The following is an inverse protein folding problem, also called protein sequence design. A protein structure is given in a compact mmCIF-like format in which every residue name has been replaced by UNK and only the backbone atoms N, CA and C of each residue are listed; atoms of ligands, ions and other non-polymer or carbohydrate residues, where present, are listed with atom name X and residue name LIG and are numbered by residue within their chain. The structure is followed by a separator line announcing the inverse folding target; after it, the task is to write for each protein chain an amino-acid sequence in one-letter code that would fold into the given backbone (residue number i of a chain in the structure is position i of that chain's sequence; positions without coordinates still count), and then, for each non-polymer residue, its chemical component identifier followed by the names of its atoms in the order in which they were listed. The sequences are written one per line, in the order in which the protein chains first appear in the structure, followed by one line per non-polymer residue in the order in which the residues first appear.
data_IF_312621899537
#
_entry.id   IF_312621899537
#
_cell.length_a   1.000
_cell.length_b   1.000
_cell.length_c   1.000
_cell.angle_alpha   90.00
_cell.angle_beta   90.00
_cell.angle_gamma   90.00
#
_symmetry.space_group_name_H-M   'P 1'
#
loop_
_entity.id
_entity.type
_entity.pdbx_description
1 polymer ?
#
# COMPACT_ATOMS: atom_id res chain seq x y z
N UNK A 1 -27.13 -47.59 0.60
CA UNK A 1 -25.69 -47.07 1.01
C UNK A 1 -25.35 -46.62 0.15
N UNK A 2 -25.13 -45.61 -0.76
CA UNK A 2 -24.79 -44.17 -0.34
C UNK A 2 -24.91 -43.24 -1.74
N UNK A 3 -25.15 -42.19 -2.16
CA UNK A 3 -25.65 -41.50 -3.33
C UNK A 3 -24.43 -40.39 -3.16
N UNK A 4 -23.38 -40.68 -4.19
CA UNK A 4 -23.12 -39.63 -4.68
C UNK A 4 -23.31 -38.96 -5.65
N UNK A 5 -23.73 -38.08 -5.20
CA UNK A 5 -24.90 -36.94 -5.72
C UNK A 5 -23.51 -35.63 -6.05
N UNK A 6 -22.84 -35.70 -7.04
CA UNK A 6 -21.50 -35.17 -6.80
C UNK A 6 -22.99 -33.37 -7.96
N UNK A 7 -22.30 -32.30 -7.34
CA UNK A 7 -22.93 -31.00 -7.31
C UNK A 7 -21.80 -30.55 -8.90
N UNK A 8 -23.07 -30.88 -9.95
CA UNK A 8 -22.85 -29.88 -11.08
C UNK A 8 -23.45 -29.08 -10.92
N UNK A 9 -23.59 -27.69 -10.34
CA UNK A 9 -24.10 -26.27 -10.61
C UNK A 9 -24.96 -26.23 -11.84
N UNK A 10 -26.36 -26.17 -11.63
CA UNK A 10 -26.83 -25.77 -13.18
C UNK A 10 -26.41 -24.36 -13.54
N UNK A 11 -25.98 -24.06 -14.75
CA UNK A 11 -25.95 -22.75 -14.86
C UNK A 11 -26.97 -22.00 -14.32
N UNK A 12 -27.09 -20.91 -13.77
CA UNK A 12 -28.18 -20.37 -13.53
C UNK A 12 -28.40 -19.81 -14.76
N UNK A 13 -29.83 -19.64 -15.41
CA UNK A 13 -30.54 -19.30 -16.64
C UNK A 13 -30.24 -17.38 -16.74
N UNK A 14 -29.52 -16.91 -16.01
CA UNK A 14 -29.94 -14.84 -15.84
C UNK A 14 -28.53 -14.34 -16.39
N UNK A 15 -27.64 -15.68 -16.97
CA UNK A 15 -26.49 -14.40 -18.00
C UNK A 15 -26.88 -13.82 -18.97
N UNK A 16 -28.03 -12.68 -18.87
CA UNK A 16 -27.99 -11.90 -20.08
C UNK A 16 -26.50 -11.01 -19.94
N UNK A 17 -26.19 -11.17 -21.06
CA UNK A 17 -25.26 -9.93 -21.49
C UNK A 17 -25.41 -8.50 -20.90
N UNK A 18 -25.34 -7.86 -19.65
CA UNK A 18 -25.40 -6.82 -19.32
C UNK A 18 -24.49 -6.05 -20.13
N UNK A 19 -24.74 -4.77 -20.67
CA UNK A 19 -23.85 -3.62 -21.30
C UNK A 19 -22.91 -3.19 -20.35
N UNK A 20 -21.66 -2.96 -21.35
CA UNK A 20 -20.59 -1.88 -19.93
C UNK A 20 -21.12 -0.62 -19.44
N UNK A 21 -22.34 0.57 -19.86
CA UNK A 21 -22.69 1.14 -18.88
C UNK A 21 -23.20 1.04 -17.99
N UNK A 22 -24.16 -0.69 -18.01
CA UNK A 22 -24.15 -1.43 -16.74
C UNK A 22 -23.23 -1.59 -16.00
N UNK A 23 -22.33 -2.36 -16.12
CA UNK A 23 -21.67 -3.01 -15.62
C UNK A 23 -20.34 -1.63 -14.94
N UNK A 24 -20.37 -0.78 -15.33
CA UNK A 24 -19.62 0.56 -14.95
C UNK A 24 -20.68 1.10 -13.52
N UNK A 25 -21.50 1.47 -13.87
CA UNK A 25 -22.43 1.60 -12.96
C UNK A 25 -22.64 0.46 -11.76
N UNK A 26 -22.60 -0.93 -11.84
CA UNK A 26 -22.79 -1.63 -10.98
C UNK A 26 -20.99 -1.65 -9.87
N UNK A 27 -19.94 -0.93 -10.58
CA UNK A 27 -18.93 -1.20 -9.77
C UNK A 27 -18.82 0.47 -9.16
N UNK A 28 -19.68 1.90 -9.85
CA UNK A 28 -20.13 2.45 -8.95
C UNK A 28 -21.19 2.52 -7.61
N UNK A 29 -22.09 1.34 -7.60
CA UNK A 29 -22.57 1.24 -6.67
C UNK A 29 -21.22 0.29 -5.26
N UNK A 30 -21.10 -0.52 -6.09
CA UNK A 30 -19.54 -1.30 -4.84
C UNK A 30 -19.04 -0.36 -4.82
N UNK A 31 -18.04 1.00 -5.12
CA UNK A 31 -17.51 1.89 -4.25
C UNK A 31 -18.21 2.43 -3.03
N UNK A 32 -19.56 2.48 -3.31
CA UNK A 32 -20.30 3.04 -1.66
C UNK A 32 -20.38 2.24 -0.94
N UNK A 33 -20.77 0.79 -1.12
CA UNK A 33 -20.27 -0.41 -0.47
C UNK A 33 -19.19 -0.62 0.58
N UNK A 34 -18.27 -0.49 -0.68
CA UNK A 34 -16.83 -0.88 -0.01
C UNK A 34 -16.71 1.00 1.17
N UNK A 35 -17.10 1.61 0.66
CA UNK A 35 -16.76 3.16 1.66
C UNK A 35 -17.42 2.50 3.14
N UNK A 36 -18.69 2.17 2.91
CA UNK A 36 -19.06 1.77 4.25
C UNK A 36 -18.44 0.71 4.97
N UNK A 37 -17.43 -0.27 4.51
CA UNK A 37 -17.02 -1.12 4.60
C UNK A 37 -15.66 -1.03 5.71
N UNK A 38 -15.22 -0.14 4.69
CA UNK A 38 -13.91 0.61 5.55
C UNK A 38 -13.82 0.92 6.90
N UNK A 39 -15.07 2.50 6.89
CA UNK A 39 -15.73 2.41 7.74
C UNK A 39 -16.12 1.41 9.66
N UNK A 40 -16.76 0.55 9.04
CA UNK A 40 -17.24 -0.26 10.17
C UNK A 40 -15.74 -1.47 10.27
N UNK A 41 -14.96 -1.34 9.25
CA UNK A 41 -13.75 -2.27 9.87
C UNK A 41 -12.63 -1.07 10.82
N UNK A 42 -12.88 0.29 11.08
CA UNK A 42 -12.14 1.11 11.60
C UNK A 42 -12.80 0.49 13.44
N UNK A 43 -14.08 0.74 13.25
CA UNK A 43 -14.67 0.59 14.85
C UNK A 43 -14.78 -1.20 15.18
N UNK A 44 -14.74 -1.91 14.46
CA UNK A 44 -14.29 -3.43 14.67
C UNK A 44 -13.12 -3.54 15.61
N UNK A 45 -14.05 -4.08 16.71
CA UNK A 45 -13.85 -4.69 18.29
C UNK A 45 -13.10 -6.14 18.27
N UNK A 46 -14.36 -6.36 17.85
CA UNK A 46 -14.32 -8.34 18.97
C UNK A 46 -14.33 -9.18 17.66
N UNK A 47 -14.30 -10.63 17.88
CA UNK A 47 -13.89 -11.55 16.59
C UNK A 47 -15.48 -11.55 15.98
N UNK A 48 -16.57 -11.33 16.68
CA UNK A 48 -17.72 -11.82 15.74
C UNK A 48 -18.12 -10.84 14.63
N UNK A 49 -17.79 -9.43 15.05
CA UNK A 49 -18.00 -8.04 14.33
C UNK A 49 -16.82 -8.77 12.82
N UNK A 50 -15.83 -8.79 13.51
CA UNK A 50 -14.48 -8.63 12.47
C UNK A 50 -15.07 -10.14 11.48
N UNK A 51 -15.45 -11.44 12.03
CA UNK A 51 -16.00 -12.09 11.20
C UNK A 51 -16.87 -12.11 9.92
N UNK A 52 -18.06 -11.24 10.99
CA UNK A 52 -18.93 -10.54 9.78
C UNK A 52 -18.43 -9.93 8.72
N UNK A 53 -17.96 -8.95 8.93
CA UNK A 53 -16.86 -8.36 8.10
C UNK A 53 -15.91 -8.52 6.97
N UNK A 54 -15.59 -9.43 7.34
CA UNK A 54 -14.30 -10.98 6.57
C UNK A 54 -15.30 -11.33 5.10
N UNK A 55 -16.49 -11.58 6.26
CA UNK A 55 -17.24 -12.51 4.90
C UNK A 55 -17.85 -11.15 4.24
N UNK A 56 -18.39 -10.21 4.63
CA UNK A 56 -18.78 -9.04 3.93
C UNK A 56 -18.04 -8.30 2.70
N UNK A 57 -16.75 -8.48 3.13
CA UNK A 57 -15.24 -8.55 1.99
C UNK A 57 -15.75 -9.51 0.98
N UNK A 58 -15.42 -10.52 1.66
CA UNK A 58 -15.21 -11.80 0.69
C UNK A 58 -16.51 -11.65 -0.63
N UNK A 59 -17.43 -11.61 0.11
CA UNK A 59 -18.73 -11.20 -0.73
C UNK A 59 -18.47 -10.13 -2.20
N UNK A 60 -18.23 -8.65 -1.09
CA UNK A 60 -18.08 -7.71 -2.48
C UNK A 60 -16.94 -8.04 -3.28
N UNK A 61 -15.99 -8.84 -2.78
CA UNK A 61 -14.78 -9.24 -3.65
C UNK A 61 -15.36 -10.25 -4.87
N UNK A 62 -16.22 -11.25 -4.31
CA UNK A 62 -16.97 -12.02 -4.84
C UNK A 62 -17.71 -11.39 -6.58
N UNK A 63 -18.65 -10.25 -5.93
CA UNK A 63 -19.41 -9.44 -6.57
C UNK A 63 -18.89 -8.78 -7.90
N UNK A 64 -17.25 -8.22 -7.11
CA UNK A 64 -16.83 -7.27 -8.33
C UNK A 64 -15.89 -8.10 -9.22
N UNK A 65 -15.69 -9.18 -8.70
CA UNK A 65 -14.56 -10.31 -9.79
C UNK A 65 -15.70 -10.75 -11.01
N UNK A 66 -16.34 -11.24 -10.36
CA UNK A 66 -17.94 -11.39 -11.07
C UNK A 66 -17.96 -10.30 -12.62
N UNK A 67 -18.05 -9.04 -11.95
CA UNK A 67 -18.11 -8.06 -12.94
C UNK A 67 -17.36 -7.83 -13.59
N UNK A 68 -15.87 -7.76 -13.20
CA UNK A 68 -14.69 -7.90 -14.25
C UNK A 68 -14.49 -8.93 -15.04
N UNK A 69 -15.09 -10.17 -14.81
CA UNK A 69 -15.22 -11.31 -15.91
C UNK A 69 -15.94 -11.15 -16.57
N UNK A 70 -17.14 -10.25 -16.42
CA UNK A 70 -18.14 -10.02 -17.55
C UNK A 70 -18.04 -8.64 -18.13
N UNK A 71 -16.76 -7.55 -17.70
CA UNK A 71 -16.95 -6.84 -18.57
C UNK A 71 -16.05 -7.40 -19.30
N UNK A 72 -14.76 -8.11 -19.05
CA UNK A 72 -13.39 -8.49 -19.97
C UNK A 72 -14.07 -9.30 -21.27
N UNK A 73 -15.04 -10.36 -21.08
CA UNK A 73 -16.04 -10.89 -21.53
C UNK A 73 -16.83 -9.60 -23.23
N UNK A 74 -17.42 -8.78 -22.37
CA UNK A 74 -18.07 -7.97 -23.20
C UNK A 74 -17.25 -6.97 -24.47
N UNK A 75 -15.83 -6.85 -23.80
CA UNK A 75 -14.37 -6.43 -24.31
C UNK A 75 -14.31 -7.17 -25.36
N UNK A 76 -14.28 -8.68 -25.57
CA UNK A 76 -13.76 -9.59 -26.18
C UNK A 76 -15.03 -9.61 -27.25
N UNK A 77 -16.04 -9.41 -26.90
CA UNK A 77 -17.28 -10.03 -27.81
C UNK A 77 -17.58 -8.97 -29.03
N UNK A 78 -16.86 -7.51 -28.48
CA UNK A 78 -17.22 -6.26 -29.81
C UNK A 78 -15.95 -6.25 -30.99
N UNK A 79 -14.89 -7.23 -31.04
CA UNK A 79 -13.74 -7.22 -31.75
C UNK A 79 -13.60 -8.29 -32.29
N UNK A 80 -15.34 -8.55 -33.35
CA UNK A 80 -15.50 -9.47 -34.07
C UNK A 80 -15.33 -9.16 -35.53
N UNK A 81 -14.73 -7.84 -36.32
CA UNK A 81 -14.01 -7.23 -37.32
C UNK A 81 -12.70 -7.29 -37.27
N UNK A 82 -11.90 -7.31 -37.20
CA UNK A 82 -11.02 -6.81 -38.06
C UNK A 82 -9.81 -7.92 -38.27
N UNK A 83 -9.17 -8.12 -39.60
CA UNK A 83 -7.70 -8.77 -39.66
C UNK A 83 -6.60 -8.37 -39.39
N UNK A 84 -6.80 -8.22 -38.21
CA UNK A 84 -5.78 -7.66 -37.38
C UNK A 84 -4.64 -8.74 -37.41
N UNK A 85 -3.71 -9.31 -37.90
CA UNK A 85 -2.40 -10.37 -37.52
C UNK A 85 -1.59 -10.18 -36.15
N UNK A 86 -1.33 -11.21 -35.34
CA UNK A 86 -0.07 -11.14 -34.87
C UNK A 86 0.55 -10.22 -34.15
N UNK A 87 -0.28 -9.02 -33.17
CA UNK A 87 0.63 -8.93 -32.15
C UNK A 87 0.25 -9.02 -30.68
N UNK A 88 1.27 -9.72 -30.19
CA UNK A 88 1.15 -9.98 -28.88
C UNK A 88 0.93 -9.16 -27.42
N UNK A 89 -0.06 -8.88 -27.18
CA UNK A 89 -0.40 -7.99 -26.31
C UNK A 89 0.60 -8.01 -24.84
N UNK A 90 1.57 -7.55 -24.51
CA UNK A 90 2.92 -7.09 -23.45
C UNK A 90 1.85 -6.88 -22.31
N UNK A 91 1.58 -8.04 -21.41
CA UNK A 91 0.66 -8.03 -20.54
C UNK A 91 1.25 -7.56 -19.04
N UNK A 92 1.70 -6.53 -18.69
CA UNK A 92 2.66 -6.51 -17.79
C UNK A 92 2.14 -6.00 -16.54
N UNK A 93 2.44 -7.07 -15.70
CA UNK A 93 1.69 -6.80 -14.07
C UNK A 93 2.36 -7.34 -13.07
N UNK A 94 3.21 -6.98 -11.93
CA UNK A 94 4.11 -7.73 -11.12
C UNK A 94 5.72 -7.71 -11.10
N UNK A 95 5.90 -6.93 -11.88
CA UNK A 95 7.36 -6.17 -12.00
C UNK A 95 7.43 -5.32 -12.72
N UNK A 96 8.16 -4.08 -12.13
CA UNK A 96 8.75 -2.96 -13.03
C UNK A 96 8.16 -2.84 -14.00
N UNK A 97 7.01 -1.37 -14.50
CA UNK A 97 6.78 -1.37 -16.23
C UNK A 97 8.06 -0.08 -16.19
N UNK A 98 8.45 0.11 -17.66
CA UNK A 98 8.79 1.34 -18.29
C UNK A 98 7.58 1.91 -18.16
N UNK A 99 8.21 2.68 -17.94
CA UNK A 99 6.94 4.33 -17.59
C UNK A 99 6.15 4.41 -18.68
N UNK A 100 6.30 4.37 -19.49
CA UNK A 100 5.37 4.64 -20.95
C UNK A 100 4.76 3.55 -21.80
N UNK A 101 4.34 2.21 -21.29
CA UNK A 101 3.80 1.64 -21.96
C UNK A 101 2.40 1.19 -20.59
N UNK A 102 1.14 2.30 -21.39
CA UNK A 102 0.13 2.07 -20.99
C UNK A 102 -0.49 1.23 -21.26
N UNK A 103 -1.25 0.06 -20.71
CA UNK A 103 -2.45 -0.44 -20.81
C UNK A 103 -2.90 0.14 -22.06
N UNK A 104 -2.67 -0.45 -23.51
CA UNK A 104 -3.96 0.40 -24.37
C UNK A 104 -5.12 0.01 -24.07
N UNK A 105 -5.43 -1.27 -23.92
CA UNK A 105 -7.21 -1.92 -23.42
C UNK A 105 -7.41 -2.46 -22.61
N UNK A 106 -8.94 -2.27 -22.06
CA UNK A 106 -9.33 -2.27 -20.63
C UNK A 106 -9.50 -3.80 -20.09
N UNK A 107 -9.29 -4.63 -21.02
CA UNK A 107 -9.45 -5.96 -20.73
C UNK A 107 -8.06 -6.31 -19.86
N UNK A 108 -7.02 -6.19 -20.79
CA UNK A 108 -5.33 -6.22 -19.57
C UNK A 108 -5.83 -5.50 -17.86
N UNK A 109 -6.50 -4.58 -17.82
CA UNK A 109 -6.81 -3.78 -16.84
C UNK A 109 -7.79 -4.59 -15.78
N UNK A 110 -8.80 -5.51 -16.65
CA UNK A 110 -10.00 -6.07 -15.92
C UNK A 110 -9.08 -7.53 -15.67
N UNK A 111 -8.21 -8.32 -16.07
CA UNK A 111 -7.68 -9.04 -15.97
C UNK A 111 -6.57 -9.19 -14.90
N UNK A 112 -5.50 -8.60 -14.38
CA UNK A 112 -5.02 -8.25 -13.57
C UNK A 112 -5.66 -7.87 -12.46
N UNK A 113 -6.56 -6.66 -12.75
CA UNK A 113 -7.42 -6.76 -11.57
C UNK A 113 -8.33 -8.01 -10.61
N UNK A 114 -8.65 -8.84 -11.55
CA UNK A 114 -9.37 -10.16 -11.59
C UNK A 114 -8.30 -10.80 -10.89
N UNK A 115 -6.65 -11.09 -11.32
CA UNK A 115 -5.27 -11.88 -10.65
C UNK A 115 -5.36 -11.00 -9.22
N UNK A 116 -5.38 -10.00 -8.80
CA UNK A 116 -5.07 -9.49 -7.73
C UNK A 116 -6.10 -9.09 -6.57
N UNK A 117 -7.25 -9.32 -6.93
CA UNK A 117 -8.44 -9.48 -6.03
C UNK A 117 -8.69 -11.01 -5.95
N UNK A 118 -8.56 -11.73 -6.63
CA UNK A 118 -8.60 -13.88 -6.47
C UNK A 118 -7.44 -13.88 -5.88
N UNK A 119 -6.19 -13.10 -5.42
CA UNK A 119 -4.75 -13.08 -4.47
C UNK A 119 -5.57 -12.61 -3.44
N UNK A 120 -6.16 -11.62 -3.22
CA UNK A 120 -6.92 -11.16 -1.86
C UNK A 120 -8.24 -12.10 -1.11
N UNK A 121 -8.86 -12.62 -2.38
CA UNK A 121 -9.87 -13.14 -1.48
C UNK A 121 -9.53 -14.62 -0.87
N UNK A 122 -8.08 -15.48 -1.56
CA UNK A 122 -7.87 -16.69 -0.83
C UNK A 122 -6.99 -16.19 0.45
N UNK A 123 -6.26 -14.88 0.48
CA UNK A 123 -5.30 -14.71 1.71
C UNK A 123 -6.31 -14.65 2.78
N UNK A 124 -7.44 -13.67 2.26
CA UNK A 124 -8.62 -13.51 2.84
C UNK A 124 -9.48 -15.17 4.17
N UNK A 125 -9.80 -15.72 2.82
CA UNK A 125 -10.49 -17.07 3.17
C UNK A 125 -9.32 -18.14 4.18
N UNK A 126 -8.11 -18.02 3.88
CA UNK A 126 -7.13 -18.54 4.37
C UNK A 126 -6.73 -18.00 6.02
N UNK A 127 -7.27 -17.00 6.45
CA UNK A 127 -6.40 -16.46 7.73
C UNK A 127 -6.83 -16.78 8.84
N UNK A 128 -6.68 -17.24 9.66
CA UNK A 128 -6.58 -18.16 10.42
C UNK A 128 -6.50 -16.99 11.97
N UNK A 129 -7.71 -16.87 13.28
CA UNK A 129 -7.48 -16.22 14.32
C UNK A 129 -7.94 -14.87 13.83
N UNK A 130 -8.44 -13.74 14.82
CA UNK A 130 -8.76 -12.38 14.98
C UNK A 130 -7.90 -11.58 13.95
N UNK A 131 -6.56 -11.67 14.66
CA UNK A 131 -5.66 -11.02 14.19
C UNK A 131 -5.28 -10.99 12.34
N UNK A 132 -5.06 -11.98 12.12
CA UNK A 132 -4.68 -12.29 10.75
C UNK A 132 -5.97 -12.16 9.65
N UNK A 133 -7.26 -12.70 10.17
CA UNK A 133 -8.22 -11.80 9.34
C UNK A 133 -8.27 -10.41 9.74
N UNK A 134 -8.47 -9.65 10.70
CA UNK A 134 -8.35 -8.24 10.34
C UNK A 134 -7.14 -7.79 9.72
N UNK A 135 -6.58 -8.29 9.58
CA UNK A 135 -5.00 -7.84 8.30
C UNK A 135 -5.29 -8.18 7.23
N UNK A 136 -5.41 -9.04 6.48
CA UNK A 136 -6.74 -9.64 5.60
C UNK A 136 -7.40 -8.97 4.39
N UNK A 137 -8.63 -8.55 5.41
CA UNK A 137 -9.29 -7.29 5.08
C UNK A 137 -8.81 -6.41 5.24
N UNK A 138 -7.98 -5.68 6.23
CA UNK A 138 -7.52 -3.92 5.60
C UNK A 138 -7.02 -3.93 4.13
N UNK A 139 -6.45 -5.42 4.19
CA UNK A 139 -5.56 -5.32 2.95
C UNK A 139 -6.45 -5.48 1.68
N UNK A 140 -7.33 -6.34 1.64
CA UNK A 140 -8.54 -6.78 0.58
C UNK A 140 -9.01 -5.40 0.12
N UNK A 141 -9.43 -4.62 1.42
CA UNK A 141 -10.48 -3.34 1.03
C UNK A 141 -9.27 -2.43 0.38
N UNK A 142 -7.99 -2.29 0.31
CA UNK A 142 -6.99 -1.37 0.02
C UNK A 142 -6.82 -1.32 -1.28
N UNK A 143 -6.34 -3.06 -1.76
CA UNK A 143 -6.59 -3.37 -3.40
C UNK A 143 -7.77 -3.31 -3.87
N UNK A 144 -8.79 -3.54 -3.17
CA UNK A 144 -10.44 -3.72 -3.42
C UNK A 144 -10.20 -1.88 -4.24
N UNK A 145 -10.38 -0.77 -3.36
CA UNK A 145 -10.30 0.40 -3.75
C UNK A 145 -9.03 0.75 -4.64
N UNK A 146 -8.11 0.28 -5.09
CA UNK A 146 -7.00 0.13 -5.90
C UNK A 146 -7.53 -0.57 -7.58
N UNK A 147 -7.80 -1.26 -7.49
CA UNK A 147 -8.34 -1.84 -8.59
C UNK A 147 -9.80 -1.45 -9.43
N UNK A 148 -10.58 -1.09 -8.82
CA UNK A 148 -12.15 -0.56 -8.94
C UNK A 148 -11.76 1.27 -9.66
N UNK A 149 -10.06 1.76 -8.71
CA UNK A 149 -9.81 2.91 -9.33
C UNK A 149 -9.28 2.53 -10.50
N UNK A 150 -8.26 2.01 -10.59
CA UNK A 150 -8.00 1.66 -12.40
C UNK A 150 -8.53 1.03 -13.18
N UNK A 151 -9.89 0.43 -13.01
CA UNK A 151 -10.59 0.04 -13.93
C UNK A 151 -11.06 1.33 -14.22
N UNK A 152 -11.84 1.78 -13.49
CA UNK A 152 -12.84 3.25 -13.65
C UNK A 152 -11.84 4.28 -14.54
N UNK A 153 -10.54 4.82 -13.87
CA UNK A 153 -9.54 5.58 -14.71
C UNK A 153 -9.42 5.33 -16.07
N UNK A 154 -9.28 3.74 -16.28
CA UNK A 154 -8.74 3.39 -17.83
C UNK A 154 -10.55 3.44 -18.54
N UNK A 155 -11.32 3.20 -18.06
CA UNK A 155 -12.53 3.70 -18.78
C UNK A 155 -13.03 4.87 -19.11
N UNK A 156 -12.20 5.68 -18.14
CA UNK A 156 -12.66 7.08 -18.41
C UNK A 156 -11.92 7.56 -19.72
N UNK A 157 -10.34 7.15 -19.62
CA UNK A 157 -9.95 7.35 -20.49
C UNK A 157 -10.00 7.14 -22.04
N UNK A 158 -10.53 5.63 -22.40
CA UNK A 158 -10.45 5.35 -23.56
C UNK A 158 -12.03 6.01 -24.31
N UNK A 159 -13.47 6.24 -22.92
CA UNK A 159 -14.44 6.87 -23.32
C UNK A 159 -14.41 8.61 -23.50
N UNK A 160 -13.17 9.16 -23.24
CA UNK A 160 -13.00 10.42 -22.70
C UNK A 160 -14.19 11.59 -22.05
N UNK A 161 -14.32 10.82 -21.60
CA UNK A 161 -15.72 11.35 -20.41
C UNK A 161 -15.42 10.12 -18.82
N UNK A 162 -15.70 11.53 -18.02
CA UNK A 162 -15.67 10.81 -16.78
C UNK A 162 -16.59 10.36 -16.20
N UNK A 163 -16.68 9.29 -15.31
CA UNK A 163 -17.38 8.13 -14.96
C UNK A 163 -17.71 7.97 -13.63
N UNK A 164 -19.33 8.06 -13.34
CA UNK A 164 -19.91 8.48 -11.69
C UNK A 164 -19.28 7.56 -10.93
N UNK A 165 -18.45 7.89 -9.88
CA UNK A 165 -18.35 7.18 -9.16
C UNK A 165 -16.47 7.14 -8.64
N UNK A 166 -15.60 7.94 -9.59
CA UNK A 166 -14.59 8.23 -9.75
C UNK A 166 -14.32 8.88 -8.98
N UNK A 167 -14.59 10.13 -8.59
CA UNK A 167 -14.23 11.10 -7.51
C UNK A 167 -13.87 10.76 -6.11
N UNK A 168 -15.25 9.81 -5.71
CA UNK A 168 -14.30 9.45 -4.47
C UNK A 168 -13.36 8.35 -4.39
N UNK A 169 -13.27 7.61 -5.68
CA UNK A 169 -11.87 6.61 -5.62
C UNK A 169 -10.12 7.71 -5.50
N UNK A 170 -10.50 8.98 -6.66
CA UNK A 170 -9.74 9.77 -6.55
C UNK A 170 -9.26 10.61 -5.11
N UNK A 171 -10.14 11.20 -4.54
CA UNK A 171 -9.88 11.83 -2.91
C UNK A 171 -9.28 10.57 -2.50
N UNK A 172 -9.86 9.39 -2.33
CA UNK A 172 -9.67 7.77 -1.22
C UNK A 172 -7.81 7.93 -1.53
N UNK A 173 -7.41 8.00 -3.05
CA UNK A 173 -6.05 7.37 -3.32
C UNK A 173 -5.00 8.91 -3.27
N UNK A 174 -5.53 10.10 -3.26
CA UNK A 174 -5.04 11.46 -3.10
C UNK A 174 -4.53 11.11 -1.27
N UNK A 175 -5.63 11.01 -0.40
CA UNK A 175 -5.55 10.36 1.32
C UNK A 175 -4.65 9.28 1.18
N UNK A 176 -4.71 8.49 0.33
CA UNK A 176 -3.59 7.35 0.68
C UNK A 176 -2.41 7.84 0.37
N UNK A 177 -2.29 8.73 -0.70
CA UNK A 177 -0.29 9.05 -0.67
C UNK A 177 0.08 9.95 0.03
N UNK A 178 -0.68 10.93 0.81
CA UNK A 178 -0.10 12.41 2.04
C UNK A 178 -0.72 11.02 3.37
N UNK A 179 -1.13 10.22 3.67
CA UNK A 179 -1.46 9.12 4.68
C UNK A 179 0.21 8.33 4.40
N UNK A 180 0.20 7.94 3.62
CA UNK A 180 2.07 7.00 2.59
C UNK A 180 3.34 7.68 3.40
N UNK A 181 2.99 9.17 2.74
CA UNK A 181 4.11 10.41 3.04
C UNK A 181 4.77 10.52 4.54
N UNK A 182 2.82 10.64 5.37
CA UNK A 182 3.17 10.32 6.96
C UNK A 182 3.63 9.87 7.60
N UNK A 183 3.52 8.57 6.96
CA UNK A 183 3.46 7.10 7.80
C UNK A 183 5.41 6.88 7.53
N UNK A 184 5.32 7.38 6.51
CA UNK A 184 7.21 6.56 5.70
C UNK A 184 8.00 8.23 6.35
N UNK A 185 7.80 9.10 7.01
CA UNK A 185 8.04 10.50 8.43
C UNK A 185 8.15 9.63 9.71
N UNK A 186 7.35 9.28 10.39
CA UNK A 186 7.06 8.44 11.17
C UNK A 186 8.25 7.01 11.35
N UNK A 187 8.39 6.12 10.28
CA UNK A 187 9.40 5.05 10.41
C UNK A 187 10.72 5.28 10.46
N UNK A 188 10.82 6.72 8.94
CA UNK A 188 12.51 7.28 9.14
C UNK A 188 12.34 8.22 10.81
N UNK A 189 11.50 8.64 11.60
CA UNK A 189 11.64 9.48 13.27
C UNK A 189 11.93 8.22 13.87
N UNK A 190 11.16 6.82 13.88
CA UNK A 190 11.63 5.72 14.73
C UNK A 190 13.09 5.26 14.38
N UNK A 191 12.94 4.84 13.10
CA UNK A 191 14.67 4.75 12.98
C UNK A 191 16.03 5.06 13.35
N UNK A 192 15.46 6.77 13.30
CA UNK A 192 16.97 7.78 13.62
C UNK A 192 16.70 7.85 15.40
N UNK A 193 15.63 7.48 15.49
CA UNK A 193 15.05 7.01 17.05
C UNK A 193 16.40 6.24 17.87
N UNK A 194 16.22 4.97 16.94
CA UNK A 194 16.80 3.95 17.51
C UNK A 194 18.60 4.20 17.87
N UNK A 195 19.15 3.51 19.19
CA UNK A 195 20.98 3.77 19.07
C UNK A 195 21.30 2.34 19.42
N UNK A 196 22.18 1.97 19.14
CA UNK A 196 22.96 1.21 19.37
C UNK A 196 23.66 1.84 20.94
N UNK A 197 23.84 0.14 21.63
CA UNK A 197 24.16 0.58 23.25
C UNK A 197 26.23 0.68 23.15
N UNK A 198 26.36 1.74 23.72
CA UNK A 198 27.96 1.91 24.12
C UNK A 198 28.95 0.49 24.26
N UNK A 199 28.54 -0.20 25.12
CA UNK A 199 29.17 -1.22 25.48
C UNK A 199 28.06 -2.28 26.02
N UNK A 200 28.37 -3.35 25.90
CA UNK A 200 27.97 -4.71 26.95
C UNK A 200 27.16 -4.32 28.33
N UNK A 201 27.05 -2.97 29.02
CA UNK A 201 26.61 -2.79 29.94
C UNK A 201 24.72 -2.91 29.96
N UNK A 202 24.47 -3.16 31.26
CA UNK A 202 23.11 -3.16 31.51
C UNK A 202 22.56 -2.08 31.40
N UNK A 203 23.32 -0.61 31.82
CA UNK A 203 23.03 0.46 31.44
C UNK A 203 22.43 1.19 30.37
N UNK A 204 23.76 0.69 29.39
CA UNK A 204 23.70 0.97 27.92
C UNK A 204 22.86 0.32 27.30
N UNK A 205 22.31 -0.97 27.43
CA UNK A 205 21.38 -1.35 26.63
C UNK A 205 20.03 -1.03 27.19
N UNK A 206 19.72 -0.29 28.74
CA UNK A 206 18.83 -0.10 29.20
C UNK A 206 18.57 1.34 28.14
N UNK A 207 19.53 2.32 28.07
CA UNK A 207 19.50 3.72 27.90
C UNK A 207 19.12 3.59 26.07
N UNK A 208 19.70 2.91 25.27
CA UNK A 208 19.21 2.54 24.01
C UNK A 208 17.97 1.87 23.89
N UNK A 209 17.63 1.18 24.85
CA UNK A 209 15.82 0.28 24.70
C UNK A 209 14.75 1.87 25.45
N UNK A 210 15.39 2.47 25.89
CA UNK A 210 14.56 4.10 26.19
C UNK A 210 14.40 4.76 25.34
N UNK A 211 15.62 4.69 24.53
CA UNK A 211 15.37 6.03 23.27
C UNK A 211 14.61 5.01 21.88
N UNK A 212 14.35 3.66 21.74
CA UNK A 212 13.43 2.79 20.95
C UNK A 212 12.14 3.29 21.60
N UNK A 213 11.92 2.82 22.68
CA UNK A 213 10.57 3.32 23.93
C UNK A 213 10.06 4.18 23.75
N UNK A 214 10.83 5.85 23.44
CA UNK A 214 10.28 6.87 23.26
C UNK A 214 10.19 7.42 21.49
N UNK A 215 10.45 6.22 20.74
CA UNK A 215 10.46 6.67 19.54
C UNK A 215 9.00 5.47 19.16
N UNK A 216 9.02 4.13 19.93
CA UNK A 216 7.33 3.35 19.79
C UNK A 216 6.28 4.52 20.35
N UNK A 217 6.78 5.05 21.41
CA UNK A 217 5.55 6.22 22.01
C UNK A 217 5.28 7.11 20.87
N UNK A 218 5.86 8.09 20.18
CA UNK A 218 6.20 8.64 19.52
C UNK A 218 5.33 8.49 18.47
N UNK A 219 5.50 7.09 17.31
CA UNK A 219 4.70 6.60 16.33
C UNK A 219 2.88 6.52 16.97
N UNK A 220 2.92 5.91 18.01
CA UNK A 220 1.84 6.01 18.80
C UNK A 220 0.85 6.81 18.69
N UNK A 221 1.60 7.74 19.47
CA UNK A 221 1.33 9.00 19.72
C UNK A 221 0.73 9.78 18.73
N UNK A 222 1.14 9.54 17.47
CA UNK A 222 1.27 10.54 16.11
C UNK A 222 -0.42 10.67 15.82
N UNK A 223 -1.01 11.68 15.47
CA UNK A 223 -2.29 11.51 14.91
C UNK A 223 -2.95 11.15 13.34
N UNK A 224 -1.44 10.61 12.91
CA UNK A 224 -1.33 9.90 11.62
C UNK A 224 -1.14 8.06 12.03
N UNK A 225 -1.38 8.19 13.43
CA UNK A 225 -1.06 6.18 13.57
C UNK A 225 -2.01 5.88 12.81
N UNK A 226 -3.48 6.05 12.85
CA UNK A 226 -4.88 5.24 12.11
C UNK A 226 -4.15 4.39 10.59
N UNK A 227 -3.36 5.80 9.76
CA UNK A 227 -2.59 5.53 8.75
C UNK A 227 -2.31 3.98 8.95
N UNK A 228 -1.12 3.71 9.57
CA UNK A 228 -0.62 2.66 9.77
C UNK A 228 -0.66 1.84 9.32
N UNK A 229 -0.26 0.69 8.56
CA UNK A 229 -0.75 -0.65 7.81
C UNK A 229 -1.24 -0.98 9.46
N UNK A 230 -2.18 -2.05 9.69
CA UNK A 230 -2.79 -3.07 10.79
C UNK A 230 -1.69 -3.75 11.23
N UNK A 231 -1.00 -4.60 9.98
CA UNK A 231 0.42 -5.34 9.99
C UNK A 231 1.72 -4.40 10.92
N UNK A 232 2.04 -3.49 10.68
CA UNK A 232 3.14 -3.08 11.27
C UNK A 232 2.62 -2.42 12.39
N UNK A 233 1.47 -2.21 13.09
CA UNK A 233 0.78 -1.63 13.67
C UNK A 233 0.69 -2.67 15.00
N UNK A 234 0.40 -3.91 14.68
CA UNK A 234 1.05 -5.32 15.58
C UNK A 234 2.30 -5.67 16.14
N UNK A 235 3.12 -5.81 14.46
CA UNK A 235 4.39 -5.84 14.91
C UNK A 235 5.10 -4.86 15.88
N UNK A 236 4.86 -3.41 15.67
CA UNK A 236 5.34 -2.33 16.58
C UNK A 236 4.97 -2.44 18.15
N UNK A 237 3.38 -3.07 18.55
CA UNK A 237 3.07 -3.38 19.67
C UNK A 237 3.89 -4.57 20.41
N UNK A 238 3.80 -5.74 19.36
CA UNK A 238 4.60 -6.40 19.87
C UNK A 238 6.08 -6.62 20.35
N UNK A 239 6.67 -5.56 19.70
CA UNK A 239 8.13 -5.11 20.10
C UNK A 239 7.80 -4.40 21.70
N UNK A 240 6.83 -3.20 21.92
CA UNK A 240 7.13 -2.64 22.59
C UNK A 240 6.65 -3.28 24.25
N UNK A 241 5.54 -4.43 24.06
CA UNK A 241 5.08 -5.48 24.84
C UNK A 241 6.61 -6.41 25.45
N UNK A 242 7.35 -6.54 24.20
CA UNK A 242 8.66 -7.67 24.76
C UNK A 242 9.77 -6.30 25.50
N UNK A 243 9.30 -5.20 24.76
CA UNK A 243 10.57 -3.95 25.30
C UNK A 243 9.92 -4.04 27.16
N UNK A 244 8.99 -3.47 27.42
CA UNK A 244 7.97 -3.47 28.80
C UNK A 244 8.56 -4.86 29.47
N UNK A 245 8.21 -6.12 29.03
CA UNK A 245 8.20 -6.85 29.87
C UNK A 245 9.95 -7.35 29.82
N UNK A 246 10.89 -7.18 29.33
CA UNK A 246 12.06 -7.37 29.89
C UNK A 246 12.82 -5.87 30.60
N UNK A 247 12.37 -4.78 30.93
CA UNK A 247 11.92 -3.82 31.58
C UNK A 247 11.71 -4.27 33.35
N UNK A 248 10.65 -5.09 33.25
CA UNK A 248 10.12 -5.25 34.26
C UNK A 248 10.24 -6.45 34.91
N UNK A 249 10.36 -7.67 34.41
CA UNK A 249 10.87 -8.78 35.18
C UNK A 249 12.85 -9.23 35.03
N UNK A 250 13.19 -8.36 34.80
CA UNK A 250 14.64 -8.25 35.50
C UNK A 250 15.87 -8.92 34.54
N UNK A 251 14.85 -8.96 33.09
CA UNK A 251 15.74 -10.22 32.31
C UNK A 251 17.07 -9.94 32.00
N UNK A 252 17.92 -10.87 31.48
CA UNK A 252 19.80 -10.97 31.45
C UNK A 252 19.98 -9.81 30.33
N UNK A 253 21.12 -8.88 30.15
CA UNK A 253 21.28 -8.10 29.26
C UNK A 253 21.16 -8.44 28.02
N UNK A 254 21.85 -9.80 27.58
CA UNK A 254 21.51 -10.26 26.65
C UNK A 254 20.64 -10.43 25.81
N UNK A 255 19.56 -10.49 26.30
CA UNK A 255 18.04 -10.76 26.18
C UNK A 255 17.67 -9.40 25.14
N UNK A 256 18.38 -7.98 26.65
CA UNK A 256 17.87 -6.68 25.85
C UNK A 256 19.30 -6.29 24.92
N UNK A 257 20.16 -6.72 24.51
CA UNK A 257 21.18 -6.80 23.36
C UNK A 257 19.87 -7.13 22.27
N UNK A 258 19.25 -8.43 22.35
CA UNK A 258 18.60 -9.19 21.17
C UNK A 258 17.83 -8.46 20.53
N UNK A 259 17.14 -8.59 21.43
CA UNK A 259 15.46 -7.12 21.33
C UNK A 259 15.80 -5.67 20.58
N UNK A 260 17.62 -5.28 21.10
CA UNK A 260 17.61 -4.17 20.27
C UNK A 260 17.71 -4.91 18.86
N UNK A 261 18.64 -5.85 18.57
CA UNK A 261 18.60 -6.04 17.28
C UNK A 261 17.17 -6.40 16.33
N UNK A 262 16.38 -7.05 17.11
CA UNK A 262 15.27 -7.29 16.69
C UNK A 262 14.27 -5.97 16.30
N UNK A 263 14.11 -4.72 17.04
CA UNK A 263 14.17 -3.35 16.90
C UNK A 263 14.81 -2.85 15.36
N UNK A 264 16.23 -3.55 15.31
CA UNK A 264 16.73 -2.76 14.46
C UNK A 264 16.06 -2.85 12.89
N UNK A 265 16.18 -4.36 12.92
CA UNK A 265 15.41 -5.56 12.02
C UNK A 265 14.07 -5.41 11.72
N UNK A 266 13.20 -4.91 12.68
CA UNK A 266 11.95 -4.29 12.38
C UNK A 266 11.88 -2.95 11.53
N UNK A 267 12.61 -1.92 12.31
CA UNK A 267 13.13 -1.19 11.80
C UNK A 267 13.53 -0.74 10.25
N UNK A 268 14.15 -1.91 9.44
CA UNK A 268 14.55 -2.37 8.21
C UNK A 268 13.24 -2.84 7.87
N UNK A 269 12.52 -3.69 7.87
CA UNK A 269 11.32 -4.26 7.48
C UNK A 269 10.56 -2.92 6.91
N UNK A 270 10.64 -2.16 8.31
CA UNK A 270 9.60 -0.76 7.82
C UNK A 270 9.83 -0.25 6.64
N UNK A 271 10.70 -0.12 6.11
CA UNK A 271 11.57 0.21 4.46
C UNK A 271 10.62 -0.28 3.37
N UNK A 272 9.60 -0.91 4.31
CA UNK A 272 8.98 -1.65 2.59
C UNK A 272 7.96 -0.84 2.20
N UNK A 273 7.45 0.21 3.29
CA UNK A 273 6.90 1.25 3.07
C UNK A 273 7.01 1.99 1.09
N UNK A 274 8.46 2.12 1.35
CA UNK A 274 9.06 2.72 0.02
C UNK A 274 8.25 1.87 -1.12
N UNK A 275 7.94 0.78 -1.24
CA UNK A 275 7.82 -0.24 -2.45
C UNK A 275 6.77 0.09 -3.07
N UNK A 276 5.68 0.65 -1.95
CA UNK A 276 4.12 0.94 -2.06
C UNK A 276 3.75 1.83 -3.39
N UNK A 277 2.62 1.49 -3.87
CA UNK A 277 2.97 2.07 -5.75
C UNK A 277 2.62 3.52 -5.81
N UNK A 278 2.01 4.48 -4.78
CA UNK A 278 1.67 5.88 -4.84
C UNK A 278 2.58 6.34 -4.23
N UNK A 279 3.91 5.77 -3.18
CA UNK A 279 5.31 6.61 -2.99
C UNK A 279 5.83 6.45 -4.10
N UNK A 280 6.19 5.09 -4.80
CA UNK A 280 6.80 4.85 -6.19
C UNK A 280 6.85 5.78 -7.08
N UNK A 281 5.24 6.24 -7.67
CA UNK A 281 5.14 6.86 -8.37
C UNK A 281 5.07 8.61 -8.22
N UNK A 282 4.96 8.94 -6.95
CA UNK A 282 4.92 10.04 -6.26
C UNK A 282 6.82 9.93 -6.55
N UNK A 283 7.75 9.52 -6.00
CA UNK A 283 9.34 9.42 -5.79
C UNK A 283 9.75 9.72 -7.46
N UNK A 284 9.62 8.72 -8.20
CA UNK A 284 10.01 8.73 -9.32
C UNK A 284 9.29 10.16 -10.39
N UNK A 285 8.27 10.58 -9.82
CA UNK A 285 7.70 11.79 -10.65
C UNK A 285 8.54 13.15 -10.03
N UNK A 286 8.56 12.95 -8.79
CA UNK A 286 9.70 14.47 -8.12
C UNK A 286 10.76 14.45 -8.46
N UNK A 287 11.48 12.88 -8.39
CA UNK A 287 12.89 13.23 -8.51
C UNK A 287 12.96 13.86 -9.90
N UNK A 288 12.62 12.97 -11.17
CA UNK A 288 12.38 13.94 -12.58
C UNK A 288 12.52 15.09 -12.34
N UNK A 289 11.54 15.95 -11.56
CA UNK A 289 10.72 17.13 -11.62
C UNK A 289 12.41 17.86 -11.11
N UNK A 290 13.05 17.72 -9.99
CA UNK A 290 13.87 17.99 -9.30
C UNK A 290 15.00 18.24 -10.08
N UNK A 291 15.50 17.04 -10.90
CA UNK A 291 16.73 16.57 -12.22
C UNK A 291 16.46 17.57 -13.13
N UNK A 292 15.56 17.30 -13.33
CA UNK A 292 14.77 18.78 -14.91
C UNK A 292 15.14 19.77 -14.61
N UNK A 293 15.00 20.60 -13.15
CA UNK A 293 14.87 22.28 -13.07
C UNK A 293 16.22 22.45 -11.96
N UNK A 294 17.55 22.44 -12.07
CA UNK A 294 18.40 23.01 -11.28
C UNK A 294 18.47 24.23 -10.65
N UNK A 295 17.07 25.04 -10.95
CA UNK A 295 17.58 26.50 -11.38
C UNK A 295 16.97 27.28 -9.96
N UNK A 296 15.90 26.16 -9.23
CA UNK A 296 15.02 26.63 -8.66
C UNK A 296 15.96 27.03 -6.76
N UNK A 297 15.23 27.86 -5.91
CA UNK A 297 15.69 28.26 -5.16
C UNK A 297 15.88 27.24 -3.83
N UNK A 298 16.35 27.57 -2.80
CA UNK A 298 17.01 26.72 -1.92
C UNK A 298 15.84 26.41 -1.11
N UNK A 299 14.77 27.24 -0.90
CA UNK A 299 13.40 26.96 0.21
C UNK A 299 12.89 25.95 -0.92
N UNK A 300 12.48 26.26 -2.14
CA UNK A 300 11.50 25.21 -2.91
C UNK A 300 12.24 24.02 -3.22
N UNK A 301 13.41 23.55 -3.24
CA UNK A 301 14.43 22.64 -2.91
C UNK A 301 14.38 21.52 -1.96
N UNK A 302 14.71 22.20 -0.71
CA UNK A 302 14.18 21.97 1.10
C UNK A 302 12.84 21.17 0.85
N UNK A 303 11.92 22.29 0.51
CA UNK A 303 10.53 21.50 0.81
C UNK A 303 10.32 20.66 -0.07
N UNK A 304 10.78 20.25 -1.45
CA UNK A 304 10.24 19.03 -2.53
C UNK A 304 11.08 17.86 -1.58
N UNK A 305 12.37 18.20 -1.37
CA UNK A 305 13.57 16.91 -0.63
C UNK A 305 12.69 16.76 0.44
N UNK A 306 12.25 17.20 1.50
CA UNK A 306 11.11 16.79 2.38
C UNK A 306 10.05 15.77 2.23
N UNK A 307 9.25 15.67 0.51
CA UNK A 307 8.31 15.16 0.41
C UNK A 307 8.99 14.18 0.45
N UNK A 308 10.20 13.37 -0.07
CA UNK A 308 11.45 12.53 -0.32
C UNK A 308 12.20 11.50 0.80
N UNK A 309 11.81 12.31 1.93
CA UNK A 309 12.60 12.20 3.38
C UNK A 309 12.35 10.34 3.75
N UNK A 310 13.14 9.72 4.18
CA UNK A 310 12.87 8.76 4.33
C UNK A 310 12.71 7.40 2.82
N UNK A 311 13.04 7.93 1.71
CA UNK A 311 13.37 6.95 0.62
C UNK A 311 14.59 6.33 0.53
N UNK A 312 16.08 7.25 1.08
CA UNK A 312 17.17 6.88 1.11
C UNK A 312 18.01 7.49 2.18
N UNK A 313 18.83 7.09 2.58
CA UNK A 313 19.69 7.50 3.99
C UNK A 313 20.86 8.62 3.90
N UNK A 314 21.33 8.11 2.52
CA UNK A 314 22.39 9.31 1.92
C UNK A 314 21.97 10.61 1.50
N UNK A 315 20.41 10.18 0.81
CA UNK A 315 19.42 11.96 0.33
C UNK A 315 19.07 12.69 1.28
N UNK A 316 18.82 11.63 2.85
CA UNK A 316 18.40 12.25 4.03
C UNK A 316 19.39 13.45 4.69
N UNK A 317 20.71 12.59 4.65
CA UNK A 317 21.78 12.82 5.34
C UNK A 317 22.41 14.35 4.16
N UNK A 318 22.27 14.61 2.62
CA UNK A 318 22.65 15.19 2.31
C UNK A 318 21.79 16.51 2.25
N UNK A 319 20.28 16.19 2.59
CA UNK A 319 19.06 17.18 2.68
C UNK A 319 19.27 17.70 4.51
N UNK A 320 19.96 17.10 5.30
CA UNK A 320 20.17 17.60 6.41
C UNK A 320 21.45 18.52 6.22
N UNK A 321 21.88 18.45 5.07
CA UNK A 321 23.47 19.36 5.39
C UNK A 321 23.19 20.54 4.35
N UNK A 322 22.21 20.49 3.84
CA UNK A 322 21.76 21.45 2.59
C UNK A 322 20.50 22.72 3.76
N UNK A 323 19.97 21.96 4.59
CA UNK A 323 19.31 22.73 5.52
C UNK A 323 20.40 23.70 6.41
N UNK A 324 21.27 22.88 7.11
CA UNK A 324 22.62 23.54 7.83
C UNK A 324 23.42 24.81 6.84
N UNK A 325 23.92 24.42 5.63
CA UNK A 325 24.71 25.12 4.92
C UNK A 325 24.12 26.45 4.46
N UNK A 326 24.40 27.85 4.38
CA UNK A 326 23.77 28.78 4.08
C UNK A 326 24.19 28.72 1.90
N UNK A 327 25.12 27.82 1.41
CA UNK A 327 25.26 27.57 0.39
C UNK A 327 24.58 26.31 -0.03
N UNK A 328 24.51 26.70 -1.58
CA UNK A 328 24.17 25.25 -2.43
C UNK A 328 25.28 24.34 -2.65
N UNK A 329 25.73 24.41 -1.99
CA UNK A 329 27.24 23.24 -2.81
C UNK A 329 26.20 21.97 -2.16
N UNK A 330 26.01 21.60 -1.42
CA UNK A 330 25.12 20.32 -1.20
C UNK A 330 24.38 19.49 -2.48
N UNK A 331 23.53 20.89 -3.33
CA UNK A 331 22.36 20.50 -4.22
C UNK A 331 23.07 20.00 -5.37
N UNK A 332 23.85 19.60 -5.93
CA UNK A 332 24.98 19.05 -6.81
C UNK A 332 25.14 17.62 -6.40
N UNK A 333 25.59 17.07 -5.19
CA UNK A 333 25.93 15.54 -4.43
C UNK A 333 24.12 15.37 -4.79
N UNK A 334 22.88 15.99 -4.08
CA UNK A 334 21.68 15.81 -4.20
C UNK A 334 21.39 15.23 -5.49
N UNK A 335 21.41 15.86 -6.49
CA UNK A 335 20.91 15.83 -8.04
C UNK A 335 21.84 14.52 -8.76
N UNK A 336 22.96 14.14 -7.97
CA UNK A 336 23.68 13.24 -8.52
C UNK A 336 22.73 11.46 -7.37
N UNK A 337 22.64 11.77 -6.34
CA UNK A 337 22.17 10.48 -5.62
C UNK A 337 20.90 10.70 -6.13
N UNK A 338 19.81 11.35 -6.83
CA UNK A 338 18.09 11.43 -7.86
C UNK A 338 18.59 10.81 -8.69
N UNK A 339 19.89 11.29 -9.57
CA UNK A 339 19.66 10.26 -10.57
C UNK A 339 20.15 9.28 -10.76
N UNK A 340 20.50 8.38 -9.65
CA UNK A 340 21.36 7.15 -9.52
C UNK A 340 20.14 6.49 -9.13
N UNK A 341 18.88 6.72 -8.25
CA UNK A 341 17.73 6.86 -7.78
C UNK A 341 16.73 6.31 -8.94
N UNK A 342 16.77 7.13 -10.14
CA UNK A 342 15.89 6.91 -11.43
C UNK A 342 16.42 6.02 -12.45
N UNK A 343 17.80 6.00 -12.34
CA UNK A 343 18.49 5.02 -13.49
C UNK A 343 18.41 3.50 -13.15
#
# INVERSE_FOLDING_TARGET
MTALKLIMGTPSADSEIRTSPELFAALGKVTGRLTALDSQRIEAADEATVAALTTEVAELLADVLATLEDLEKSATADEVDDDFADEEPQTWVGFRPPVEVQPSRIEDVCFVASFELGRALRTLQGAAGLEARSIAAESAIRKLHRVLYAVMAGAERLRGASLQGTEPLRRRLGAELESALAVRRLYVSFRRALRRPENDSREAVLTALRYAAGGLATIAASPHYHSVRLSDRTLLLHQRDRLLDWAHAGKPTQAGVQLLEDLFTCADLLKDINRRQELRAHDLRLIRELVGDTTREREDWLLKLERLAGLDGELDELTAQLRKSPDMGPVIDIIVRLSLLVG
#
